data_IF_509433706591
#
_entry.id   IF_509433706591
#
_cell.length_a   1.000
_cell.length_b   1.000
_cell.length_c   1.000
_cell.angle_alpha   90.00
_cell.angle_beta   90.00
_cell.angle_gamma   90.00
#
_symmetry.space_group_name_H-M   'P 1'
#
loop_
_entity.id
_entity.type
_entity.pdbx_description
1 polymer ?
#
# COMPACT_ATOMS: atom_id res chain seq x y z
N UNK A 1 33.43 39.87 -37.89
CA UNK A 1 33.51 40.26 -36.17
C UNK A 1 31.81 39.49 -35.82
N UNK A 2 31.46 38.89 -35.79
CA UNK A 2 30.77 38.36 -34.24
C UNK A 2 29.39 38.92 -34.40
N UNK A 3 27.80 38.08 -34.37
CA UNK A 3 27.62 37.16 -33.73
C UNK A 3 26.44 36.61 -34.41
N UNK A 4 26.65 35.29 -34.89
CA UNK A 4 25.82 34.45 -35.03
C UNK A 4 24.61 34.24 -33.58
N UNK A 5 23.52 34.66 -33.87
CA UNK A 5 22.31 34.12 -33.05
C UNK A 5 22.25 32.43 -32.74
N UNK A 6 22.42 32.09 -31.76
CA UNK A 6 22.21 30.57 -31.71
C UNK A 6 20.83 30.74 -30.52
N UNK A 7 20.11 30.27 -31.52
CA UNK A 7 18.63 30.11 -30.96
C UNK A 7 19.19 29.26 -29.96
N UNK A 8 18.94 29.42 -28.27
CA UNK A 8 18.68 28.79 -27.35
C UNK A 8 17.47 28.12 -27.54
N UNK A 9 17.69 26.85 -27.97
CA UNK A 9 16.34 25.79 -27.44
C UNK A 9 16.33 25.60 -26.15
N UNK A 10 15.31 26.16 -25.48
CA UNK A 10 15.00 25.99 -24.32
C UNK A 10 14.37 24.57 -24.32
N UNK A 11 15.46 23.81 -24.05
CA UNK A 11 14.58 22.00 -23.53
C UNK A 11 13.63 22.32 -22.64
N UNK A 12 12.56 22.77 -23.03
CA UNK A 12 11.14 22.53 -21.98
C UNK A 12 10.86 20.81 -21.75
N UNK A 13 11.40 20.60 -19.96
CA UNK A 13 11.67 19.51 -19.56
C UNK A 13 10.30 18.68 -19.96
N UNK A 14 10.58 17.54 -20.02
CA UNK A 14 9.16 16.86 -19.98
C UNK A 14 8.01 17.09 -19.58
N UNK A 15 7.10 17.94 -19.68
CA UNK A 15 6.21 17.89 -18.71
C UNK A 15 5.32 16.65 -18.65
N UNK A 16 5.34 16.09 -17.05
CA UNK A 16 5.34 14.74 -16.55
C UNK A 16 3.62 15.10 -16.41
N UNK A 17 2.88 13.91 -16.98
CA UNK A 17 2.03 13.69 -17.37
C UNK A 17 1.28 14.19 -16.49
N UNK A 18 0.06 14.18 -16.07
CA UNK A 18 -0.91 15.00 -14.87
C UNK A 18 -1.27 13.49 -14.38
N UNK A 19 -1.49 12.67 -15.02
CA UNK A 19 -1.72 10.98 -14.71
C UNK A 19 -0.43 10.50 -14.19
N UNK A 20 0.00 11.27 -14.54
CA UNK A 20 1.55 10.36 -13.27
C UNK A 20 2.09 11.14 -11.85
N UNK A 21 1.91 12.25 -11.85
CA UNK A 21 1.45 12.91 -10.69
C UNK A 21 0.35 12.40 -9.69
N UNK A 22 -0.62 12.70 -10.15
CA UNK A 22 -1.75 12.11 -9.76
C UNK A 22 -1.50 10.47 -9.09
N UNK A 23 -0.86 9.81 -9.88
CA UNK A 23 -0.54 8.77 -9.25
C UNK A 23 0.38 8.61 -7.83
N UNK A 24 1.40 9.37 -8.51
CA UNK A 24 2.19 9.69 -7.07
C UNK A 24 1.87 9.98 -5.98
N UNK A 25 0.85 11.06 -6.33
CA UNK A 25 0.06 11.53 -4.66
C UNK A 25 -0.73 10.70 -4.19
N UNK A 26 -1.37 9.69 -4.83
CA UNK A 26 -2.25 8.03 -4.21
C UNK A 26 -0.79 7.59 -3.30
N UNK A 27 0.14 7.48 -3.66
CA UNK A 27 1.29 6.59 -3.12
C UNK A 27 1.91 7.32 -1.90
N UNK A 28 1.89 8.50 -2.27
CA UNK A 28 2.38 9.25 -0.67
C UNK A 28 1.37 8.95 0.09
N UNK A 29 0.32 9.11 -0.12
CA UNK A 29 -0.99 9.47 0.96
C UNK A 29 -1.36 7.72 1.22
N UNK A 30 -1.14 6.97 0.34
CA UNK A 30 -1.28 5.59 0.85
C UNK A 30 -0.51 5.10 1.68
N UNK A 31 1.00 5.31 1.67
CA UNK A 31 1.96 4.99 2.61
C UNK A 31 1.91 5.90 3.79
N UNK A 32 1.33 7.60 4.15
CA UNK A 32 1.16 7.69 5.27
C UNK A 32 0.56 7.05 5.70
N UNK A 33 -1.06 7.20 5.34
CA UNK A 33 -2.08 6.31 6.07
C UNK A 33 -1.54 5.49 6.53
N UNK A 34 -0.86 4.35 6.07
CA UNK A 34 -0.52 3.04 6.31
C UNK A 34 0.64 3.15 7.38
N UNK A 35 1.52 3.77 7.95
CA UNK A 35 2.47 4.49 8.74
C UNK A 35 1.24 5.09 9.93
N UNK A 36 0.62 6.21 9.96
CA UNK A 36 -0.31 6.76 10.68
C UNK A 36 -1.31 5.66 11.35
N UNK A 37 -1.44 4.34 10.62
CA UNK A 37 -2.00 3.51 10.95
C UNK A 37 -1.00 2.40 11.85
N UNK A 38 -0.38 1.99 11.29
CA UNK A 38 0.71 1.00 11.89
C UNK A 38 1.14 1.99 13.46
N UNK A 39 0.84 2.89 13.35
CA UNK A 39 1.41 3.97 14.91
C UNK A 39 0.10 4.08 15.72
N UNK A 40 -1.15 3.73 15.64
CA UNK A 40 -2.86 3.43 16.11
C UNK A 40 -2.42 2.32 16.37
N UNK A 41 -2.60 1.50 15.97
CA UNK A 41 -2.51 0.17 15.52
C UNK A 41 -1.36 -0.56 16.94
N UNK A 42 -0.20 0.25 16.72
CA UNK A 42 1.00 -0.33 17.48
C UNK A 42 0.63 0.32 18.98
N UNK A 43 0.26 1.25 18.87
CA UNK A 43 -0.45 1.97 20.47
C UNK A 43 -1.26 1.51 21.53
N UNK A 44 -2.34 0.59 20.39
CA UNK A 44 -3.89 0.36 21.34
C UNK A 44 -3.28 -1.12 21.82
N UNK A 45 -2.15 -1.31 21.38
CA UNK A 45 -2.07 -2.84 21.54
C UNK A 45 -0.71 -2.88 22.30
N UNK A 46 0.35 -1.75 22.54
CA UNK A 46 1.33 -2.00 23.50
C UNK A 46 0.84 -1.34 24.91
N UNK A 47 -0.57 -0.39 24.86
CA UNK A 47 -1.10 -0.31 26.09
C UNK A 47 -1.74 -1.14 26.37
N UNK A 48 -1.70 -2.88 26.13
CA UNK A 48 -2.66 -3.25 26.28
C UNK A 48 -1.95 -4.55 26.38
N UNK A 49 -0.49 -4.45 25.99
CA UNK A 49 0.57 -5.42 26.79
C UNK A 49 0.90 -6.63 25.35
N UNK A 50 -0.14 -6.99 24.32
CA UNK A 50 0.20 -8.11 23.47
C UNK A 50 0.38 -7.05 21.87
N UNK A 51 1.29 -7.85 21.22
CA UNK A 51 1.68 -8.27 19.61
C UNK A 51 1.43 -7.34 18.64
N UNK A 52 0.22 -6.40 19.09
CA UNK A 52 0.30 -5.02 17.45
C UNK A 52 1.08 -4.64 16.68
N UNK A 53 1.86 -4.26 17.52
CA UNK A 53 3.73 -4.13 16.88
C UNK A 53 3.74 -4.83 15.43
N UNK A 54 3.94 -6.03 15.69
CA UNK A 54 4.72 -6.81 15.15
C UNK A 54 3.92 -7.24 13.63
N UNK A 55 2.22 -7.02 13.79
CA UNK A 55 1.65 -6.96 12.50
C UNK A 55 1.79 -5.74 11.37
N UNK A 56 1.29 -4.68 12.28
CA UNK A 56 1.49 -3.06 11.42
C UNK A 56 2.19 -2.68 10.86
N UNK A 57 3.85 -2.75 11.49
CA UNK A 57 5.23 -2.40 11.29
C UNK A 57 5.46 -2.80 10.07
N UNK A 58 5.47 -4.10 9.84
CA UNK A 58 5.94 -5.02 8.24
C UNK A 58 4.95 -4.46 7.35
N UNK A 59 4.20 -4.09 7.59
CA UNK A 59 3.23 -3.85 5.98
C UNK A 59 3.02 -2.34 5.83
N UNK A 60 3.84 -1.57 7.12
CA UNK A 60 4.01 -0.06 6.58
C UNK A 60 5.20 0.05 5.93
N UNK A 61 6.42 -0.72 6.35
CA UNK A 61 7.41 -0.70 5.38
C UNK A 61 7.39 -1.27 4.25
N UNK A 62 6.52 -2.15 3.61
CA UNK A 62 6.68 -3.30 2.92
C UNK A 62 5.64 -1.97 1.71
N UNK A 63 4.96 -1.45 2.35
CA UNK A 63 4.02 -0.40 1.41
C UNK A 63 5.29 0.55 0.72
N UNK A 64 5.62 1.15 1.76
CA UNK A 64 7.32 2.37 1.59
C UNK A 64 8.25 1.70 0.62
N UNK A 65 8.60 0.60 0.56
CA UNK A 65 9.42 -0.29 0.00
C UNK A 65 8.77 -0.42 -1.31
N UNK A 66 7.69 -0.50 -1.75
CA UNK A 66 6.93 -0.56 -2.80
C UNK A 66 6.69 0.16 -3.92
N UNK A 67 6.18 1.83 -2.70
CA UNK A 67 6.58 3.18 -3.00
C UNK A 67 7.52 4.00 -3.68
N UNK A 68 8.86 3.79 -2.72
CA UNK A 68 10.03 3.76 -3.51
C UNK A 68 10.75 3.06 -4.46
N UNK A 69 10.23 1.83 -4.79
CA UNK A 69 10.40 1.36 -6.15
C UNK A 69 9.54 1.77 -7.25
N UNK A 70 8.58 1.61 -6.75
CA UNK A 70 7.49 3.02 -8.11
C UNK A 70 8.35 3.43 -8.74
N UNK A 71 9.05 5.40 -7.55
CA UNK A 71 9.96 5.63 -8.15
C UNK A 71 11.08 5.53 -8.64
N UNK A 72 11.70 4.29 -8.14
CA UNK A 72 13.05 4.01 -8.84
C UNK A 72 12.51 2.87 -10.50
N UNK A 73 11.37 3.31 -10.56
CA UNK A 73 11.14 2.03 -11.97
C UNK A 73 11.05 2.46 -13.05
N UNK A 74 12.14 2.07 -14.29
CA UNK A 74 12.01 3.44 -15.27
C UNK A 74 10.86 2.34 -16.37
N UNK A 75 10.65 1.06 -16.45
CA UNK A 75 9.52 0.95 -17.10
C UNK A 75 8.00 1.05 -16.50
N UNK A 76 6.88 1.65 -17.79
CA UNK A 76 5.86 2.08 -17.33
C UNK A 76 4.95 0.76 -16.90
N UNK A 77 5.18 -0.48 -17.39
CA UNK A 77 4.46 -1.64 -16.97
C UNK A 77 4.71 -2.08 -15.13
N UNK A 78 5.79 -2.04 -15.10
CA UNK A 78 6.25 -2.28 -13.68
C UNK A 78 5.65 -1.26 -13.09
N UNK A 79 5.83 0.40 -12.89
CA UNK A 79 5.37 1.37 -12.37
C UNK A 79 3.54 0.61 -11.74
N UNK A 80 3.20 0.69 -13.38
CA UNK A 80 2.02 -0.03 -13.14
C UNK A 80 1.20 -1.24 -12.04
N UNK A 81 2.56 -1.88 -12.49
CA UNK A 81 1.99 -3.46 -11.18
C UNK A 81 2.33 -3.10 -10.16
N UNK A 82 3.44 -2.15 -9.57
CA UNK A 82 3.84 -2.08 -8.52
C UNK A 82 2.60 -1.08 -7.57
N UNK A 83 2.10 0.06 -8.22
CA UNK A 83 0.73 0.93 -8.08
C UNK A 83 0.02 0.27 -7.53
N UNK A 84 -0.48 -0.85 -8.29
CA UNK A 84 -1.89 -1.89 -8.16
C UNK A 84 -1.28 -2.99 -6.92
N UNK A 85 -0.24 -3.55 -7.12
CA UNK A 85 0.25 -4.17 -5.55
C UNK A 85 -0.04 -3.45 -4.49
N UNK A 86 0.48 -1.93 -4.72
CA UNK A 86 0.52 -1.29 -3.04
C UNK A 86 -1.18 -0.71 -2.78
N UNK A 87 -1.55 -0.87 -3.86
CA UNK A 87 -3.39 -0.33 -3.71
C UNK A 87 -4.09 -2.09 -3.20
N UNK A 88 -3.87 -2.99 -3.82
CA UNK A 88 -4.28 -3.98 -3.40
C UNK A 88 -4.13 -4.13 -2.02
N UNK A 89 -2.35 -4.25 -1.48
CA UNK A 89 -2.32 -4.49 0.09
C UNK A 89 -2.49 -3.68 0.86
N UNK A 90 -2.75 -2.07 0.75
CA UNK A 90 -3.59 -1.20 1.74
C UNK A 90 -4.31 -1.49 1.44
N UNK A 91 -5.11 -2.19 0.41
CA UNK A 91 -6.83 -2.01 0.88
C UNK A 91 -7.38 -3.52 1.96
N UNK A 92 -6.35 -4.63 1.68
CA UNK A 92 -6.61 -5.77 2.36
C UNK A 92 -5.68 -4.94 4.04
N UNK A 93 -5.12 -4.08 4.15
CA UNK A 93 -4.71 -3.89 5.33
C UNK A 93 -6.13 -2.99 5.98
N UNK A 94 -6.53 -1.58 4.82
CA UNK A 94 -7.57 -0.86 5.80
C UNK A 94 -8.85 -1.93 5.61
N UNK A 95 -9.08 -2.29 5.31
CA UNK A 95 -10.12 -3.73 5.46
C UNK A 95 -9.73 -4.53 6.97
N UNK A 96 -9.12 -4.92 6.81
CA UNK A 96 -8.81 -5.54 8.18
C UNK A 96 -9.32 -4.66 9.31
N UNK A 97 -8.61 -3.68 9.01
CA UNK A 97 -8.36 -2.57 10.34
C UNK A 97 -9.69 -2.02 10.63
N UNK A 98 -10.43 -1.88 9.65
CA UNK A 98 -11.84 -1.14 9.94
C UNK A 98 -12.49 -2.52 10.13
N UNK A 99 -12.40 -3.79 9.72
CA UNK A 99 -13.10 -4.89 10.87
C UNK A 99 -12.56 -5.16 11.88
N UNK A 100 -11.41 -5.02 12.51
CA UNK A 100 -11.12 -4.78 14.01
C UNK A 100 -11.74 -3.53 14.60
N UNK A 101 -11.49 -2.75 13.86
CA UNK A 101 -12.79 -1.39 15.18
C UNK A 101 -14.03 -1.49 15.14
N UNK A 102 -14.44 -2.16 14.35
CA UNK A 102 -16.19 -2.56 14.17
C UNK A 102 -15.89 -3.33 15.35
N UNK A 103 -15.39 -4.76 15.41
CA UNK A 103 -15.66 -5.66 16.27
C UNK A 103 -15.17 -5.14 18.05
N UNK A 104 -14.15 -4.14 17.92
CA UNK A 104 -13.72 -3.18 19.22
C UNK A 104 -14.86 -2.53 19.58
N UNK A 105 -15.80 -1.63 18.62
CA UNK A 105 -17.04 -0.96 18.72
C UNK A 105 -18.03 -1.93 19.63
N UNK A 106 -18.06 -3.15 18.84
CA UNK A 106 -19.36 -3.90 19.12
C UNK A 106 -19.37 -5.12 20.01
N UNK A 107 -18.20 -5.65 20.37
CA UNK A 107 -17.95 -6.74 21.45
C UNK A 107 -17.74 -5.90 22.79
N UNK A 108 -18.00 -6.12 24.06
CA UNK A 108 -17.78 -5.72 25.29
C UNK A 108 -16.61 -6.35 25.38
N UNK A 109 -16.07 -7.56 25.30
CA UNK A 109 -15.23 -8.72 25.98
C UNK A 109 -13.89 -8.40 24.05
N UNK A 110 -13.83 -7.50 23.64
CA UNK A 110 -13.30 -7.73 21.92
C UNK A 110 -11.98 -8.03 22.54
N UNK A 111 -11.22 -7.62 23.30
CA UNK A 111 -9.72 -7.95 23.64
C UNK A 111 -9.61 -9.58 24.07
N UNK A 112 -10.36 -10.33 24.43
CA UNK A 112 -10.14 -11.91 24.38
C UNK A 112 -11.17 -12.79 23.33
N UNK A 113 -12.05 -11.90 22.51
CA UNK A 113 -11.96 -12.51 21.27
C UNK A 113 -11.41 -11.99 20.07
N UNK A 114 -10.48 -10.90 19.89
CA UNK A 114 -9.28 -10.75 19.30
C UNK A 114 -8.56 -11.23 19.41
N UNK A 115 -7.65 -11.20 20.52
CA UNK A 115 -5.92 -11.37 21.23
C UNK A 115 -5.57 -12.28 21.94
N UNK A 116 -6.34 -13.22 22.74
CA UNK A 116 -5.91 -14.27 23.65
C UNK A 116 -5.65 -15.07 22.77
N UNK A 117 -3.92 -15.68 23.01
CA UNK A 117 -3.29 -16.40 22.03
C UNK A 117 -3.97 -18.00 21.74
N UNK A 118 -4.61 -18.76 22.23
CA UNK A 118 -4.93 -20.03 22.17
C UNK A 118 -6.72 -19.85 21.19
N UNK A 119 -7.49 -18.63 20.90
CA UNK A 119 -8.32 -18.18 20.36
C UNK A 119 -8.91 -17.25 19.60
N UNK A 120 -7.91 -16.49 19.68
CA UNK A 120 -7.97 -14.60 19.01
C UNK A 120 -8.12 -15.22 17.95
N UNK A 121 -9.27 -14.15 17.39
CA UNK A 121 -9.62 -14.00 16.32
C UNK A 121 -8.52 -13.22 15.08
N UNK A 122 -8.24 -12.34 15.41
CA UNK A 122 -7.23 -11.27 14.66
C UNK A 122 -6.04 -12.16 13.81
N UNK A 123 -5.08 -13.41 14.28
CA UNK A 123 -4.00 -13.64 12.95
C UNK A 123 -5.08 -14.09 12.12
N UNK A 124 -6.47 -14.84 12.57
CA UNK A 124 -7.24 -15.38 11.05
C UNK A 124 -7.51 -14.24 10.60
N UNK A 125 -8.27 -13.20 11.06
CA UNK A 125 -8.82 -12.17 10.10
C UNK A 125 -7.51 -11.40 9.40
N UNK A 126 -6.48 -11.71 9.74
CA UNK A 126 -5.03 -11.07 9.04
C UNK A 126 -4.96 -11.56 7.97
N UNK A 127 -5.10 -13.11 8.01
CA UNK A 127 -4.74 -14.10 7.22
C UNK A 127 -6.10 -13.85 6.18
N UNK A 128 -6.98 -13.97 6.41
CA UNK A 128 -8.11 -13.54 5.46
C UNK A 128 -7.56 -12.41 4.87
N UNK A 129 -7.45 -11.34 5.13
CA UNK A 129 -7.61 -10.13 4.31
C UNK A 129 -6.07 -10.42 3.22
N UNK A 130 -5.13 -10.61 3.86
CA UNK A 130 -4.14 -11.56 3.31
C UNK A 130 -4.07 -12.02 1.86
N UNK A 131 -4.78 -13.57 2.01
CA UNK A 131 -5.54 -14.51 1.26
C UNK A 131 -5.85 -13.79 0.03
N UNK A 132 -7.06 -12.57 0.75
CA UNK A 132 -7.62 -12.21 -0.42
C UNK A 132 -7.49 -11.14 -1.39
N UNK A 133 -6.27 -10.46 -0.33
CA UNK A 133 -5.37 -9.60 -0.90
C UNK A 133 -4.32 -10.37 -2.55
N UNK A 134 -3.86 -11.46 -1.83
CA UNK A 134 -2.81 -12.07 -2.87
C UNK A 134 -3.83 -12.50 -4.21
N UNK A 135 -4.82 -13.05 -3.73
CA UNK A 135 -5.59 -13.74 -4.41
C UNK A 135 -6.12 -12.53 -5.79
N UNK A 136 -6.49 -11.21 -5.25
CA UNK A 136 -6.73 -10.18 -6.33
C UNK A 136 -5.31 -9.31 -6.51
N UNK A 137 -4.39 -9.48 -6.12
CA UNK A 137 -3.08 -9.34 -6.92
C UNK A 137 -2.86 -10.60 -7.67
N UNK A 138 -2.59 -11.99 -8.22
CA UNK A 138 -2.68 -12.73 -8.55
C UNK A 138 -3.75 -12.51 -9.93
N UNK A 139 -4.93 -12.15 -9.58
CA UNK A 139 -5.76 -11.93 -10.69
C UNK A 139 -5.42 -10.86 -11.34
N UNK A 140 -5.00 -9.68 -10.99
CA UNK A 140 -4.49 -8.51 -11.68
C UNK A 140 -3.57 -8.25 -12.22
N UNK A 141 -2.38 -9.32 -11.91
CA UNK A 141 -0.94 -9.99 -12.78
C UNK A 141 -1.31 -10.59 -13.97
N UNK A 142 -2.48 -11.72 -13.83
CA UNK A 142 -2.54 -12.69 -14.77
C UNK A 142 -3.36 -11.58 -15.94
N UNK A 143 -4.38 -10.88 -15.84
CA UNK A 143 -4.90 -9.57 -16.35
C UNK A 143 -3.52 -8.57 -17.10
N UNK A 144 -2.64 -8.35 -16.48
CA UNK A 144 -1.69 -7.73 -17.05
C UNK A 144 -0.97 -8.46 -18.25
N UNK A 145 -0.35 -9.80 -17.90
CA UNK A 145 0.17 -10.48 -18.81
C UNK A 145 -0.80 -10.60 -19.94
N UNK A 146 -2.25 -11.32 -19.84
CA UNK A 146 -2.75 -11.19 -21.24
C UNK A 146 -3.12 -9.57 -21.91
N UNK A 147 -2.62 -8.67 -21.56
CA UNK A 147 -3.14 -7.65 -22.40
C UNK A 147 -1.84 -7.31 -23.24
N UNK A 148 -0.27 -7.74 -22.51
CA UNK A 148 1.12 -7.13 -22.98
C UNK A 148 0.44 -8.74 -24.31
N UNK A 149 0.24 -9.51 -24.67
CA UNK A 149 0.44 -10.69 -25.17
C UNK A 149 -0.41 -10.23 -26.46
N UNK A 150 -1.33 -9.23 -26.42
CA UNK A 150 -1.99 -8.88 -27.14
C UNK A 150 -1.92 -7.42 -28.22
N UNK A 151 -0.73 -7.20 -27.75
CA UNK A 151 0.22 -5.88 -28.64
C UNK A 151 1.73 -6.43 -28.71
#
# INVERSE_FOLDING_TARGET
>A
MILGLKKFTIVTQPTVSSTVKMKVVILIFLTLIAFLYSFKFGYILTANGHGGQLEGVPFAILIMLLTIMFFFAKKQTLKQKLLYTTLILFLALAGFSITVEVIRRTKEDFFQYLYLESGGMVNKLLMFYLILGVILLAWKIKQFNKESLKY
#
